data_IF_229617751236
#
_entry.id   IF_229617751236
#
_cell.length_a   1.000
_cell.length_b   1.000
_cell.length_c   1.000
_cell.angle_alpha   90.00
_cell.angle_beta   90.00
_cell.angle_gamma   90.00
#
_symmetry.space_group_name_H-M   'P 1'
#
loop_
_entity.id
_entity.type
_entity.pdbx_description
1 polymer ?
#
# COMPACT_ATOMS: atom_id res chain seq x y z
N UNK A 1 -45.37 -21.51 -13.04
CA UNK A 1 -44.41 -22.70 -13.31
C UNK A 1 -43.47 -21.80 -14.49
N UNK A 2 -42.28 -22.56 -14.17
CA UNK A 2 -41.13 -22.04 -14.75
C UNK A 2 -41.01 -20.69 -15.01
N UNK A 3 -39.54 -19.59 -14.30
CA UNK A 3 -38.08 -19.96 -13.85
C UNK A 3 -37.25 -19.10 -14.86
N UNK A 4 -36.32 -18.30 -14.60
CA UNK A 4 -35.04 -18.34 -14.94
C UNK A 4 -34.62 -16.94 -16.44
N UNK A 5 -33.71 -16.26 -16.79
CA UNK A 5 -32.56 -16.61 -16.30
C UNK A 5 -32.00 -14.51 -16.19
N UNK A 6 -31.50 -14.23 -15.68
CA UNK A 6 -30.93 -12.96 -15.55
C UNK A 6 -29.63 -13.20 -16.01
N UNK A 7 -28.58 -12.08 -16.77
CA UNK A 7 -27.45 -12.29 -17.55
C UNK A 7 -26.78 -11.20 -16.54
N UNK A 8 -26.18 -11.48 -15.32
CA UNK A 8 -24.98 -10.62 -14.85
C UNK A 8 -23.87 -10.08 -16.48
N UNK A 9 -23.80 -8.52 -15.83
CA UNK A 9 -23.16 -8.34 -16.75
C UNK A 9 -21.90 -7.83 -15.35
N UNK A 10 -21.82 -8.65 -14.60
CA UNK A 10 -20.50 -7.91 -13.98
C UNK A 10 -19.51 -6.77 -14.46
N UNK A 11 -19.55 -5.93 -14.71
CA UNK A 11 -18.63 -5.05 -14.81
C UNK A 11 -16.85 -5.55 -13.62
N UNK A 12 -16.44 -6.30 -15.09
CA UNK A 12 -14.99 -6.58 -14.50
C UNK A 12 -14.51 -5.11 -14.84
N UNK A 13 -14.41 -4.80 -13.85
CA UNK A 13 -13.61 -3.23 -13.44
C UNK A 13 -11.72 -3.32 -13.94
N UNK A 14 -11.45 -3.67 -15.27
CA UNK A 14 -10.08 -3.56 -16.12
C UNK A 14 -9.43 -2.60 -16.01
N UNK A 15 -9.82 -1.42 -14.59
CA UNK A 15 -8.81 -0.34 -14.53
C UNK A 15 -7.98 -0.98 -13.39
N UNK A 16 -8.30 -1.89 -13.25
CA UNK A 16 -6.93 -2.58 -11.89
C UNK A 16 -5.49 -3.48 -12.44
N UNK A 17 -5.09 -3.55 -13.78
CA UNK A 17 -4.56 -4.20 -14.53
C UNK A 17 -3.34 -3.52 -14.61
N UNK A 18 -2.92 -2.54 -15.70
CA UNK A 18 -1.97 -1.98 -16.27
C UNK A 18 -0.97 -1.51 -15.22
N UNK A 19 -1.91 -0.62 -14.03
CA UNK A 19 -1.28 0.16 -13.02
C UNK A 19 -0.56 -0.98 -12.06
N UNK A 20 -0.78 -2.11 -12.08
CA UNK A 20 -0.50 -3.29 -11.03
C UNK A 20 1.01 -3.66 -11.87
N UNK A 21 0.96 -4.01 -13.45
CA UNK A 21 1.84 -4.52 -14.09
C UNK A 21 3.11 -3.52 -14.00
N UNK A 22 3.11 -2.26 -14.35
CA UNK A 22 3.89 -1.23 -13.54
C UNK A 22 4.80 -1.15 -12.48
N UNK A 23 4.20 -1.46 -11.48
CA UNK A 23 4.28 -1.57 -10.19
C UNK A 23 5.55 -2.93 -9.77
N UNK A 24 5.31 -4.17 -10.32
CA UNK A 24 5.72 -5.35 -10.43
C UNK A 24 6.99 -5.42 -11.58
N UNK A 25 7.33 -4.44 -12.17
CA UNK A 25 8.50 -4.06 -13.44
C UNK A 25 9.34 -4.82 -12.15
N UNK A 26 10.31 -5.24 -12.70
CA UNK A 26 11.82 -6.12 -12.25
C UNK A 26 12.49 -5.66 -11.00
N UNK A 27 12.57 -4.22 -10.86
CA UNK A 27 13.02 -3.45 -9.54
C UNK A 27 12.41 -3.10 -8.33
N UNK A 28 11.11 -3.40 -8.35
CA UNK A 28 10.45 -3.13 -7.43
C UNK A 28 9.76 -4.54 -6.05
N UNK A 29 10.97 -5.31 -5.97
CA UNK A 29 10.78 -6.16 -4.99
C UNK A 29 9.89 -5.91 -3.51
N UNK A 30 10.15 -4.96 -2.87
CA UNK A 30 10.18 -4.49 -2.02
C UNK A 30 8.51 -3.88 -1.88
N UNK A 31 8.33 -3.36 -2.93
CA UNK A 31 6.26 -3.23 -3.13
C UNK A 31 5.94 -3.94 -3.49
N UNK A 32 6.53 -5.08 -4.46
CA UNK A 32 5.93 -6.41 -3.96
C UNK A 32 5.71 -7.37 -3.18
N UNK A 33 6.65 -7.39 -2.09
CA UNK A 33 5.85 -8.20 -0.97
C UNK A 33 5.20 -7.16 -0.24
N UNK A 34 5.39 -6.10 0.17
CA UNK A 34 4.10 -5.27 0.87
C UNK A 34 2.97 -5.47 0.24
N UNK A 35 2.68 -5.35 -1.19
CA UNK A 35 1.31 -5.10 -1.55
C UNK A 35 1.12 -6.84 -1.65
N UNK A 36 1.79 -8.28 -1.47
CA UNK A 36 1.42 -9.44 -1.61
C UNK A 36 0.57 -9.88 0.25
N UNK A 37 1.49 -8.76 1.19
CA UNK A 37 0.93 -8.52 2.53
C UNK A 37 -0.12 -8.43 2.62
N UNK A 38 -0.26 -6.95 2.01
CA UNK A 38 -1.76 -6.40 1.74
C UNK A 38 -2.78 -6.80 1.68
N UNK A 39 -2.58 -7.98 -0.14
CA UNK A 39 -3.51 -9.38 -0.49
C UNK A 39 -3.69 -9.75 0.76
N UNK A 40 -2.92 -10.80 1.20
CA UNK A 40 -3.01 -11.84 1.90
C UNK A 40 -3.62 -11.29 3.42
N UNK A 41 -3.66 -9.93 3.96
CA UNK A 41 -4.83 -9.47 4.96
C UNK A 41 -5.97 -9.04 4.79
N UNK A 42 -5.87 -8.75 3.14
CA UNK A 42 -7.67 -8.22 2.62
C UNK A 42 -8.27 -9.50 2.70
N UNK A 43 -7.75 -10.80 2.55
CA UNK A 43 -8.46 -12.23 2.27
C UNK A 43 -8.23 -12.48 3.51
N UNK A 44 -7.68 -13.07 4.42
CA UNK A 44 -7.76 -13.24 5.44
C UNK A 44 -8.98 -12.28 6.41
N UNK A 45 -8.81 -10.86 6.25
CA UNK A 45 -9.96 -10.34 6.95
C UNK A 45 -11.69 -10.84 6.24
N UNK A 46 -11.47 -11.46 5.17
CA UNK A 46 -12.55 -11.78 4.37
C UNK A 46 -13.33 -12.88 5.01
N UNK A 47 -12.39 -14.02 5.39
CA UNK A 47 -12.87 -15.48 5.46
C UNK A 47 -13.49 -15.30 6.89
N UNK A 48 -13.39 -14.21 7.65
CA UNK A 48 -14.14 -14.09 8.98
C UNK A 48 -13.17 -13.85 10.27
N UNK A 49 -13.89 -13.54 11.34
CA UNK A 49 -13.01 -12.86 12.38
C UNK A 49 -13.25 -14.07 13.55
N UNK A 50 -12.12 -15.24 13.37
CA UNK A 50 -12.25 -15.79 14.49
C UNK A 50 -10.66 -15.48 15.37
N UNK A 51 -10.44 -16.57 16.41
CA UNK A 51 -8.92 -16.58 17.38
C UNK A 51 -8.37 -16.61 16.47
N UNK A 52 -8.17 -17.65 15.51
CA UNK A 52 -6.98 -18.66 14.21
C UNK A 52 -6.97 -17.08 13.54
N UNK A 53 -7.74 -16.54 12.92
CA UNK A 53 -7.87 -15.68 11.74
C UNK A 53 -6.70 -14.23 12.55
N UNK A 54 -7.83 -13.91 13.54
CA UNK A 54 -6.83 -12.91 14.32
C UNK A 54 -5.67 -13.03 14.80
N UNK A 55 -4.79 -14.21 14.67
CA UNK A 55 -3.49 -14.44 15.13
C UNK A 55 -2.93 -14.16 13.77
N UNK A 56 -3.32 -14.79 12.41
CA UNK A 56 -2.99 -14.28 11.09
C UNK A 56 -2.69 -13.06 11.22
N UNK A 57 -3.57 -12.48 11.10
CA UNK A 57 -3.96 -10.98 10.74
C UNK A 57 -2.84 -10.09 11.59
N UNK A 58 -2.64 -10.36 12.83
CA UNK A 58 -1.83 -9.84 13.44
C UNK A 58 -0.45 -10.26 13.28
N UNK A 59 0.43 -11.56 12.51
CA UNK A 59 1.00 -11.52 11.96
C UNK A 59 1.72 -11.31 11.12
N UNK A 60 0.30 -11.29 9.72
CA UNK A 60 0.40 -9.97 8.67
C UNK A 60 0.80 -8.67 9.16
N UNK A 61 -0.20 -8.21 10.23
CA UNK A 61 -0.07 -6.69 10.39
C UNK A 61 1.24 -6.38 10.88
N UNK A 62 2.03 -7.14 12.02
CA UNK A 62 3.74 -7.12 12.05
C UNK A 62 4.39 -7.29 11.16
N UNK A 63 4.11 -8.14 9.94
CA UNK A 63 5.11 -8.21 8.66
C UNK A 63 5.03 -6.84 7.72
N UNK A 64 3.92 -6.41 7.64
CA UNK A 64 3.54 -5.06 6.82
C UNK A 64 4.55 -3.89 7.83
N UNK A 65 3.88 -3.85 9.08
CA UNK A 65 5.42 -2.74 10.41
C UNK A 65 6.46 -3.07 10.27
N UNK A 66 7.46 -3.93 10.02
CA UNK A 66 8.29 -4.68 9.66
C UNK A 66 8.83 -4.13 8.11
N UNK A 67 7.89 -4.79 7.10
CA UNK A 67 8.67 -4.59 5.67
C UNK A 67 8.55 -2.40 5.30
N UNK A 68 7.47 -2.22 5.75
CA UNK A 68 7.17 -0.84 5.50
C UNK A 68 8.12 0.35 5.36
N UNK A 69 8.83 0.48 6.72
CA UNK A 69 9.64 1.23 7.04
C UNK A 69 10.96 0.79 6.25
N UNK A 70 10.79 -0.09 5.52
CA UNK A 70 12.29 -0.59 4.97
C UNK A 70 13.15 1.08 4.98
N UNK A 71 14.41 0.63 5.54
CA UNK A 71 15.67 1.97 5.42
C UNK A 71 16.04 2.19 4.08
N UNK A 72 15.65 1.43 3.23
CA UNK A 72 16.12 1.24 1.76
C UNK A 72 14.82 2.48 0.96
N UNK A 73 13.78 2.62 1.80
CA UNK A 73 13.04 3.61 1.29
C UNK A 73 13.63 5.08 1.78
N UNK A 74 13.67 4.92 2.76
CA UNK A 74 13.95 6.19 3.33
C UNK A 74 15.41 6.56 3.13
N UNK A 75 16.41 5.90 2.66
CA UNK A 75 17.71 6.30 2.14
C UNK A 75 17.44 6.71 0.61
N UNK A 76 16.41 6.14 -0.47
CA UNK A 76 15.88 6.72 -1.59
C UNK A 76 15.52 7.88 -1.12
N UNK A 77 14.83 8.51 -0.25
CA UNK A 77 14.87 9.58 -0.16
C UNK A 77 15.43 10.84 0.22
N UNK A 78 16.41 10.33 0.92
CA UNK A 78 17.16 10.62 1.42
C UNK A 78 18.54 11.07 0.22
N UNK A 79 19.13 10.25 -0.91
CA UNK A 79 19.84 10.75 -1.94
C UNK A 79 18.93 11.40 -3.19
N UNK A 80 17.70 11.43 -3.59
CA UNK A 80 17.07 12.16 -4.19
C UNK A 80 16.99 13.63 -3.43
N UNK A 81 16.89 13.89 -2.12
CA UNK A 81 16.83 15.19 -1.61
C UNK A 81 18.28 15.58 -1.71
N UNK A 82 19.53 15.43 -1.16
CA UNK A 82 20.92 15.00 -2.22
C UNK A 82 21.27 15.76 -3.46
N UNK A 83 20.92 15.05 -3.81
CA UNK A 83 21.06 15.00 -5.81
C UNK A 83 20.25 16.31 -6.12
N UNK A 84 19.45 16.72 -5.78
CA UNK A 84 18.25 18.15 -6.09
C UNK A 84 17.71 18.63 -5.26
N UNK A 85 18.95 19.45 -4.16
CA UNK A 85 18.91 20.45 -3.16
C UNK A 85 18.06 21.42 -3.58
N UNK A 86 18.28 22.16 -4.56
CA UNK A 86 17.69 23.71 -5.05
C UNK A 86 16.02 23.11 -6.23
N UNK A 87 15.82 21.78 -6.10
CA UNK A 87 14.51 21.41 -6.98
C UNK A 87 13.24 21.56 -5.81
N UNK A 88 12.56 23.01 -5.74
CA UNK A 88 11.06 23.31 -4.93
C UNK A 88 10.11 22.17 -5.26
N UNK A 89 9.83 21.72 -6.17
CA UNK A 89 9.14 20.83 -6.81
C UNK A 89 9.43 19.47 -6.42
N UNK A 90 10.64 18.96 -6.18
CA UNK A 90 11.14 17.62 -6.18
C UNK A 90 11.19 17.54 -4.21
N UNK A 91 11.88 18.78 -3.94
CA UNK A 91 11.53 18.92 -2.51
C UNK A 91 10.42 18.62 -1.53
N UNK A 92 9.52 19.55 -2.30
CA UNK A 92 7.95 19.88 -2.08
C UNK A 92 7.36 17.63 -2.39
N UNK A 93 7.26 17.26 -3.26
CA UNK A 93 6.81 15.60 -3.63
C UNK A 93 7.61 14.95 -2.21
N UNK A 94 8.91 14.95 -2.44
CA UNK A 94 9.75 14.03 -1.18
C UNK A 94 8.89 14.43 -0.14
N UNK A 95 8.80 15.61 0.76
CA UNK A 95 8.06 15.57 2.07
C UNK A 95 6.70 15.13 1.97
N UNK A 96 5.81 15.86 1.10
CA UNK A 96 4.71 14.48 0.83
C UNK A 96 4.89 13.50 0.84
N UNK A 97 5.67 12.24 0.43
CA UNK A 97 5.89 11.11 0.51
C UNK A 97 5.66 10.62 1.72
N UNK A 98 6.48 11.54 2.28
CA UNK A 98 7.08 11.51 3.89
C UNK A 98 6.56 11.42 4.88
N UNK A 99 5.66 12.39 4.74
CA UNK A 99 3.91 12.50 5.46
C UNK A 99 3.22 11.22 4.93
N UNK A 100 3.05 10.69 3.88
CA UNK A 100 2.05 9.97 3.80
C UNK A 100 2.50 8.71 4.26
N UNK A 101 3.91 8.34 4.36
CA UNK A 101 4.63 7.49 3.98
C UNK A 101 4.30 6.94 6.21
N UNK A 102 4.67 7.84 6.70
CA UNK A 102 4.64 8.23 8.23
C UNK A 102 3.23 7.83 8.65
N UNK A 103 2.06 8.75 7.73
CA UNK A 103 0.68 8.25 8.00
C UNK A 103 0.17 6.92 7.91
N UNK A 104 0.69 6.25 6.76
CA UNK A 104 0.60 4.87 7.02
C UNK A 104 0.98 4.12 8.06
N UNK A 105 2.22 4.18 8.34
CA UNK A 105 2.72 3.41 9.54
C UNK A 105 1.92 3.76 10.89
N UNK A 106 1.24 4.71 11.17
CA UNK A 106 0.46 5.17 12.32
C UNK A 106 -0.70 4.42 11.82
N UNK A 107 -1.11 4.25 10.64
CA UNK A 107 -2.54 3.67 10.39
C UNK A 107 -2.53 2.10 10.44
N UNK A 108 -1.47 1.65 10.27
CA UNK A 108 -1.07 0.15 10.56
C UNK A 108 -0.52 0.00 11.84
N UNK A 109 -0.41 0.51 12.92
CA UNK A 109 -0.13 0.62 14.26
C UNK A 109 -1.37 0.29 14.99
N UNK A 110 -2.14 1.48 14.23
CA UNK A 110 -3.89 1.26 15.04
C UNK A 110 -4.52 0.26 14.91
N UNK A 111 -4.25 0.08 13.62
CA UNK A 111 -4.63 -1.37 13.19
C UNK A 111 -4.94 -2.50 13.81
N UNK A 112 -3.08 -2.53 13.85
CA UNK A 112 -3.07 -3.77 15.06
C UNK A 112 -3.32 -3.67 16.06
N UNK A 113 -3.53 -2.38 16.65
CA UNK A 113 -4.34 -1.96 18.44
C UNK A 113 -5.23 -3.00 18.47
N UNK A 114 -5.92 -2.03 17.31
CA UNK A 114 -7.18 -2.61 17.51
C UNK A 114 -7.78 -3.84 17.51
N UNK A 115 -6.82 -4.56 16.66
CA UNK A 115 -7.45 -6.06 16.09
C UNK A 115 -6.47 -6.96 17.46
N UNK A 116 -5.45 -6.45 18.44
CA UNK A 116 -4.89 -6.86 19.85
C UNK A 116 -6.22 -6.75 20.63
N UNK A 117 -6.63 -5.71 20.93
CA UNK A 117 -7.52 -5.63 21.96
C UNK A 117 -8.94 -5.77 21.77
N UNK A 118 -9.29 -5.71 20.96
CA UNK A 118 -10.67 -6.12 20.68
C UNK A 118 -11.42 -7.43 20.62
N UNK A 119 -11.14 -8.69 21.69
CA UNK A 119 -11.50 -9.91 21.92
C UNK A 119 -13.45 -9.91 21.43
N UNK A 120 -14.10 -8.32 21.90
CA UNK A 120 -15.85 -9.07 22.27
C UNK A 120 -16.39 -8.26 20.84
N UNK A 121 -16.15 -7.39 20.04
CA UNK A 121 -16.50 -6.63 19.17
C UNK A 121 -16.14 -7.51 17.93
N UNK A 122 -16.03 -8.40 17.35
CA UNK A 122 -15.47 -8.88 16.39
C UNK A 122 -15.45 -8.66 15.22
N UNK A 123 -16.92 -8.89 14.98
CA UNK A 123 -17.52 -8.53 13.79
C UNK A 123 -17.73 -7.00 12.85
N UNK A 124 -17.94 -6.14 14.27
CA UNK A 124 -17.66 -4.59 14.09
C UNK A 124 -16.59 -4.23 13.60
N UNK A 125 -15.68 -4.27 14.45
CA UNK A 125 -14.00 -4.32 14.38
C UNK A 125 -13.72 -4.86 12.65
N UNK A 126 -13.47 -6.21 12.75
CA UNK A 126 -13.53 -6.67 10.97
C UNK A 126 -14.22 -5.90 9.68
N UNK A 127 -14.96 -5.37 10.10
CA UNK A 127 -15.88 -4.81 9.09
C UNK A 127 -15.47 -3.48 8.90
N UNK A 128 -15.20 -2.72 9.76
CA UNK A 128 -14.66 -0.89 9.96
C UNK A 128 -12.77 -1.64 8.89
N UNK A 129 -12.27 -2.55 9.93
CA UNK A 129 -10.67 -2.92 9.30
C UNK A 129 -10.73 -3.17 8.03
N UNK A 130 -11.80 -3.68 7.67
CA UNK A 130 -11.36 -4.37 6.13
C UNK A 130 -11.98 -3.10 5.41
N UNK A 131 -12.47 -2.49 5.66
CA UNK A 131 -12.57 -1.15 4.83
C UNK A 131 -11.39 -0.42 5.28
N UNK A 132 -11.01 0.42 6.37
CA UNK A 132 -9.40 1.02 5.97
C UNK A 132 -8.64 0.24 5.43
N UNK A 133 -8.24 -1.22 5.73
CA UNK A 133 -7.71 -1.89 4.41
C UNK A 133 -7.81 -1.81 3.01
N UNK A 134 -8.89 -1.63 3.03
CA UNK A 134 -9.10 -1.22 1.12
C UNK A 134 -8.61 -0.16 0.30
N UNK A 135 -9.22 0.99 1.74
CA UNK A 135 -8.70 2.61 1.67
C UNK A 135 -7.50 2.76 1.37
N UNK A 136 -6.49 1.50 2.30
CA UNK A 136 -5.08 1.88 2.79
C UNK A 136 -4.42 1.56 1.28
N UNK A 137 -5.03 -0.03 0.66
CA UNK A 137 -4.58 -0.51 -0.81
C UNK A 137 -4.64 0.92 -1.43
N UNK A 138 -5.30 1.31 -1.77
CA UNK A 138 -5.54 2.20 -2.81
C UNK A 138 -4.83 3.70 -2.82
N UNK A 139 -4.84 3.71 -1.49
CA UNK A 139 -3.45 4.94 -1.20
C UNK A 139 -1.59 4.33 -1.17
N UNK A 140 -1.90 3.05 -0.54
CA UNK A 140 0.06 2.48 -1.23
C UNK A 140 0.24 2.56 -2.72
N UNK A 141 -1.20 2.41 -3.09
CA UNK A 141 -0.65 1.78 -5.26
C UNK A 141 -0.79 3.64 -5.60
N UNK A 142 -1.07 4.34 -5.09
CA UNK A 142 -0.80 5.75 -5.27
C UNK A 142 0.55 6.48 -4.82
N UNK A 143 0.96 6.23 -3.83
CA UNK A 143 1.97 6.32 -2.95
C UNK A 143 3.00 5.52 -3.77
N UNK A 144 3.39 4.60 -4.28
CA UNK A 144 4.23 3.74 -4.94
C UNK A 144 4.13 4.59 -6.69
N UNK A 145 3.21 5.10 -6.94
CA UNK A 145 3.35 5.20 -8.49
C UNK A 145 3.97 6.20 -8.41
N UNK A 146 3.40 7.54 -7.40
CA UNK A 146 4.24 8.85 -7.21
C UNK A 146 5.62 8.73 -7.14
N UNK A 147 6.62 7.36 -6.28
CA UNK A 147 7.27 7.37 -5.69
C UNK A 147 8.46 6.76 -7.22
N UNK A 148 7.83 6.30 -8.10
CA UNK A 148 8.42 5.92 -9.01
C UNK A 148 8.19 6.84 -9.87
N UNK A 149 7.15 7.85 -10.24
CA UNK A 149 7.45 8.65 -10.56
C UNK A 149 7.94 9.68 -10.72
N UNK A 150 8.74 10.27 -8.99
CA UNK A 150 10.10 11.00 -8.95
C UNK A 150 11.27 10.67 -9.63
N UNK A 151 11.49 9.47 -8.66
CA UNK A 151 12.51 8.51 -9.23
C UNK A 151 12.42 8.58 -10.89
N UNK A 152 11.51 8.33 -11.96
CA UNK A 152 11.76 8.85 -13.08
C UNK A 152 12.54 9.99 -13.71
N UNK A 153 11.31 11.26 -13.32
CA UNK A 153 11.40 12.55 -13.63
C UNK A 153 12.84 13.39 -12.91
N UNK A 154 13.08 12.34 -11.87
CA UNK A 154 14.90 12.79 -11.55
C UNK A 154 15.91 12.29 -12.36
N UNK A 155 15.85 11.21 -12.47
CA UNK A 155 16.40 10.52 -14.10
C UNK A 155 16.55 11.28 -14.84
N UNK A 156 15.76 11.15 -15.43
CA UNK A 156 14.96 12.39 -17.10
C UNK A 156 16.42 13.64 -16.97
N UNK A 157 15.90 14.47 -15.70
CA UNK A 157 16.65 15.50 -15.28
C UNK A 157 17.96 15.32 -15.23
N UNK A 158 18.66 14.55 -15.01
CA UNK A 158 20.12 13.81 -14.43
C UNK A 158 21.10 13.60 -15.94
N UNK A 159 19.77 13.12 -16.98
CA UNK A 159 20.74 12.60 -18.08
C UNK A 159 20.57 14.13 -18.96
N UNK A 160 19.90 14.96 -19.06
CA UNK A 160 19.77 16.54 -19.65
C UNK A 160 20.29 17.72 -19.06
N UNK A 161 21.83 17.15 -18.32
CA UNK A 161 22.55 18.17 -17.37
C UNK A 161 23.79 17.87 -17.59
N UNK A 162 23.91 16.82 -18.54
CA UNK A 162 24.94 16.26 -19.82
C UNK A 162 25.30 16.87 -21.00
N UNK A 163 24.85 18.37 -21.41
CA UNK A 163 25.31 18.58 -22.75
C UNK A 163 26.05 19.97 -22.60
#
# INVERSE_FOLDING_TARGET
MHRQSSPEKRIRDESYDDSVQLLFAKDNAEWTLEYLLLGDLADLLSEGYDEENRKWILVVLEGLLDAIPAEKRLERFRKLRETYPDSAGIQHSLRQLEFEHDGMILQLKRLRDRVAWRLSLLDVVATEVVQDLKRWLVTFQKFCQREHRLEFFAEERAGHGQK
#
